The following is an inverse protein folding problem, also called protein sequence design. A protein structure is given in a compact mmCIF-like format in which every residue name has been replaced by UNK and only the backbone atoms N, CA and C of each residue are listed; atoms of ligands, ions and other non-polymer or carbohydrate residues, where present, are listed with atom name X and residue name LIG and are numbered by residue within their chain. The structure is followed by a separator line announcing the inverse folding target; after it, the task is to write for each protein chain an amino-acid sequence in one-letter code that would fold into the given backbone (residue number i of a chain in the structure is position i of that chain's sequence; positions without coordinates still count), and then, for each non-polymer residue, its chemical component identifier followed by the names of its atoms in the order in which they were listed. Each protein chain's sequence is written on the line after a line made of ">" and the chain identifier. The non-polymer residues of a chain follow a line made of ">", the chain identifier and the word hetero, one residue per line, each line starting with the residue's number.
data_IF_120843207435
#
_entry.id   IF_120843207435
#
_cell.length_a   1.000
_cell.length_b   1.000
_cell.length_c   1.000
_cell.angle_alpha   90.00
_cell.angle_beta   90.00
_cell.angle_gamma   90.00
#
_symmetry.space_group_name_H-M   'P 1'
#
loop_
_entity.id
_entity.type
_entity.pdbx_description
1 polymer ?
#
# COMPACT_ATOMS: atom_id res chain seq x y z
N UNK A 1 -2.16 14.07 -6.60
CA UNK A 1 -3.72 13.76 -6.59
C UNK A 1 -3.93 13.81 -5.13
N UNK A 2 -5.27 14.54 -4.80
CA UNK A 2 -5.65 13.97 -3.43
C UNK A 2 -6.86 12.75 -3.77
N UNK A 3 -7.32 12.02 -2.26
CA UNK A 3 -8.14 11.09 -2.29
C UNK A 3 -9.68 11.81 -2.98
N UNK A 4 -10.23 13.16 -3.03
CA UNK A 4 -11.05 13.83 -3.20
C UNK A 4 -11.06 13.84 -4.74
N UNK A 5 -9.50 14.32 -5.36
CA UNK A 5 -9.50 14.13 -6.71
C UNK A 5 -9.42 12.69 -7.73
N UNK A 6 -9.17 12.10 -6.22
CA UNK A 6 -9.11 10.61 -7.02
C UNK A 6 -10.74 9.75 -6.96
N UNK A 7 -11.43 9.91 -5.82
CA UNK A 7 -12.61 9.92 -6.46
C UNK A 7 -13.64 10.48 -7.55
N UNK A 8 -13.30 11.83 -7.50
CA UNK A 8 -14.19 11.95 -8.48
C UNK A 8 -13.32 11.76 -10.14
N UNK A 9 -12.31 11.35 -10.65
CA UNK A 9 -11.43 10.91 -11.47
C UNK A 9 -12.65 9.29 -11.83
N UNK A 10 -12.53 8.57 -10.18
CA UNK A 10 -13.31 7.15 -10.38
C UNK A 10 -14.63 7.51 -10.42
N UNK A 11 -15.47 8.51 -9.87
CA UNK A 11 -16.68 8.50 -10.49
C UNK A 11 -16.91 8.81 -12.08
N UNK A 12 -16.36 9.32 -12.71
CA UNK A 12 -16.24 10.09 -14.16
C UNK A 12 -15.90 8.56 -14.80
N UNK A 13 -14.78 8.01 -14.46
CA UNK A 13 -14.48 6.41 -15.12
C UNK A 13 -15.40 5.32 -15.39
N UNK A 14 -16.04 4.82 -13.52
CA UNK A 14 -17.27 4.24 -13.35
C UNK A 14 -18.50 4.72 -14.38
N UNK A 15 -18.57 6.18 -14.51
CA UNK A 15 -20.27 6.13 -14.78
C UNK A 15 -20.87 5.95 -13.47
N UNK A 16 -20.49 7.06 -12.24
CA UNK A 16 -21.25 6.93 -11.39
C UNK A 16 -21.25 7.79 -10.32
N UNK A 17 -22.01 7.63 -9.71
CA UNK A 17 -21.57 9.60 -8.38
C UNK A 17 -19.96 9.33 -7.62
N UNK A 18 -20.23 10.15 -6.87
CA UNK A 18 -19.00 10.77 -5.78
C UNK A 18 -19.28 9.84 -5.17
N UNK A 19 -20.50 9.80 -4.30
CA UNK A 19 -20.51 8.72 -2.72
C UNK A 19 -20.25 7.57 -3.75
N UNK A 20 -20.96 7.08 -4.50
CA UNK A 20 -20.75 5.52 -4.73
C UNK A 20 -19.12 5.14 -4.72
N UNK A 21 -18.40 5.87 -5.49
CA UNK A 21 -17.09 6.04 -5.68
C UNK A 21 -16.35 6.23 -4.83
N UNK A 22 -17.17 7.07 -3.69
CA UNK A 22 -16.24 7.06 -2.04
C UNK A 22 -16.27 5.77 -1.52
N UNK A 23 -17.63 5.24 -1.60
CA UNK A 23 -17.64 4.46 -1.13
C UNK A 23 -17.02 2.78 -0.98
N UNK A 24 -16.74 2.58 -2.50
CA UNK A 24 -16.09 1.80 -3.09
C UNK A 24 -14.91 1.66 -2.71
N UNK A 25 -14.03 3.17 -3.46
CA UNK A 25 -12.62 2.98 -2.40
C UNK A 25 -12.27 2.76 -0.56
N UNK A 26 -13.14 3.81 -0.34
CA UNK A 26 -13.35 3.03 1.07
C UNK A 26 -12.99 1.99 1.41
N UNK A 27 -14.12 1.51 1.04
CA UNK A 27 -14.46 -0.24 0.83
C UNK A 27 -13.23 -1.11 0.47
N UNK A 28 -12.29 -0.57 -0.47
CA UNK A 28 -11.44 -1.76 -0.98
C UNK A 28 -9.96 -1.13 -0.43
N UNK A 29 -9.72 0.30 0.67
CA UNK A 29 -9.03 0.49 1.44
C UNK A 29 -8.84 -0.24 2.67
N UNK A 30 -10.04 -0.52 3.01
CA UNK A 30 -10.07 -0.98 4.48
C UNK A 30 -10.54 -2.73 4.46
N UNK A 31 -10.72 -3.52 3.10
CA UNK A 31 -10.47 -4.91 2.82
C UNK A 31 -8.97 -4.93 3.10
N UNK A 32 -8.43 -4.15 1.87
CA UNK A 32 -6.78 -4.04 1.64
C UNK A 32 -6.08 -4.56 2.81
N UNK A 33 -6.53 -3.70 3.73
CA UNK A 33 -5.93 -3.46 5.18
C UNK A 33 -6.06 -3.84 5.99
N UNK A 34 -7.21 -4.79 6.36
CA UNK A 34 -8.05 -6.11 6.74
C UNK A 34 -7.02 -7.70 6.60
N UNK A 35 -7.05 -7.46 5.56
CA UNK A 35 -6.27 -8.71 4.76
C UNK A 35 -4.86 -8.71 4.87
N UNK A 36 -4.38 -7.98 5.12
CA UNK A 36 -3.24 -7.35 4.65
C UNK A 36 -2.84 -7.60 6.72
N UNK A 37 -3.20 -6.71 7.16
CA UNK A 37 -3.33 -6.94 8.86
C UNK A 37 -3.53 -8.46 8.84
N UNK A 38 -4.14 -9.16 8.33
CA UNK A 38 -4.31 -10.21 9.24
C UNK A 38 -3.53 -11.86 8.05
N UNK A 39 -2.38 -11.16 7.38
CA UNK A 39 -1.08 -12.00 7.17
C UNK A 39 -1.38 -12.59 5.60
N UNK A 40 -2.80 -12.16 5.20
CA UNK A 40 -3.38 -12.24 3.36
C UNK A 40 -2.10 -11.39 2.46
N UNK A 41 -1.68 -11.80 1.07
CA UNK A 41 -1.38 -11.31 0.43
C UNK A 41 -2.51 -10.97 -0.66
N UNK A 42 -3.09 -9.32 -0.82
CA UNK A 42 -3.88 -9.22 -2.11
C UNK A 42 -3.10 -8.94 -3.49
N UNK A 43 -3.17 -9.82 -4.15
CA UNK A 43 -3.05 -10.03 -5.48
C UNK A 43 -3.43 -9.22 -6.68
N UNK A 44 -3.73 -8.04 -7.43
CA UNK A 44 -4.13 -6.99 -8.34
C UNK A 44 -3.12 -7.19 -9.53
N UNK A 45 -3.57 -8.85 -10.75
CA UNK A 45 -2.79 -9.08 -11.50
C UNK A 45 -2.89 -7.39 -12.51
N UNK A 46 -1.35 -7.56 -12.83
CA UNK A 46 -1.09 -6.36 -13.45
C UNK A 46 -0.39 -5.16 -12.69
N UNK A 47 -1.07 -4.57 -11.80
CA UNK A 47 -1.07 -3.52 -10.92
C UNK A 47 -0.14 -3.91 -9.92
N UNK A 48 -0.12 -5.05 -9.04
CA UNK A 48 0.75 -5.20 -7.98
C UNK A 48 -0.41 -6.12 -6.78
N UNK A 49 0.95 -6.15 -6.01
CA UNK A 49 0.27 -6.66 -4.69
C UNK A 49 0.48 -6.35 -3.20
N UNK A 50 -0.40 -6.54 -2.25
CA UNK A 50 0.17 -5.68 -1.03
C UNK A 50 0.17 -7.07 -0.12
N UNK A 51 1.18 -7.01 0.54
CA UNK A 51 1.69 -7.95 1.67
C UNK A 51 2.05 -7.33 2.84
N UNK A 52 1.76 -8.37 3.67
CA UNK A 52 2.82 -7.89 5.49
C UNK A 52 4.25 -8.81 4.85
N UNK A 53 5.45 -7.92 5.22
CA UNK A 53 6.70 -7.90 5.47
C UNK A 53 7.46 -8.27 6.81
N UNK A 54 7.87 -9.44 7.05
CA UNK A 54 9.06 -8.94 8.58
C UNK A 54 10.03 -8.60 8.15
N UNK A 55 10.75 -7.33 9.27
CA UNK A 55 11.70 -6.46 9.16
C UNK A 55 12.10 -7.38 10.41
N UNK A 56 13.55 -8.16 10.26
CA UNK A 56 14.54 -9.02 11.37
C UNK A 56 14.56 -8.05 12.39
N UNK A 57 15.16 -8.01 13.74
CA UNK A 57 15.30 -7.46 14.59
C UNK A 57 16.82 -7.38 14.19
N UNK A 58 17.62 -6.02 14.11
CA UNK A 58 18.67 -5.66 14.14
C UNK A 58 19.42 -4.70 15.21
N UNK A 59 20.45 -4.53 15.02
CA UNK A 59 21.44 -3.08 15.73
C UNK A 59 21.66 -2.33 14.47
N UNK A 60 21.58 -1.04 15.91
CA UNK A 60 21.58 0.15 15.23
C UNK A 60 22.41 0.82 15.99
N UNK A 61 23.03 2.03 15.60
CA UNK A 61 23.57 3.17 16.78
C UNK A 61 22.44 4.69 17.11
N UNK A 62 22.86 5.01 17.77
CA UNK A 62 22.08 6.40 18.10
C UNK A 62 22.95 7.53 17.66
N UNK A 63 22.77 8.06 16.55
CA UNK A 63 23.74 9.08 16.22
C UNK A 63 24.00 10.47 17.01
N UNK A 64 23.24 9.98 18.30
CA UNK A 64 23.61 11.31 19.45
C UNK A 64 24.35 10.72 20.55
N UNK A 65 24.11 9.71 20.66
CA UNK A 65 25.28 9.20 21.32
C UNK A 65 26.29 8.41 21.10
N UNK A 66 25.94 7.50 20.04
CA UNK A 66 27.40 6.90 19.80
C UNK A 66 27.19 5.34 20.45
N UNK A 67 25.66 5.05 21.41
CA UNK A 67 25.49 3.68 21.79
C UNK A 67 24.95 3.38 20.77
N UNK A 68 25.20 1.37 21.02
CA UNK A 68 23.73 0.55 20.42
C UNK A 68 23.14 0.54 20.52
N UNK A 69 22.20 0.18 19.86
CA UNK A 69 20.55 0.06 20.06
C UNK A 69 19.72 -0.93 19.38
N UNK A 70 18.97 -1.54 20.18
CA UNK A 70 18.46 -2.69 19.65
C UNK A 70 17.22 -2.19 18.31
N UNK A 71 16.85 -2.55 17.58
CA UNK A 71 15.57 -2.66 16.77
C UNK A 71 14.97 -3.98 16.93
N UNK A 72 14.03 -3.94 17.19
CA UNK A 72 13.19 -4.78 17.61
C UNK A 72 12.74 -5.48 16.11
N UNK A 73 12.47 -6.65 15.84
CA UNK A 73 11.47 -7.23 14.47
C UNK A 73 10.16 -6.31 14.47
N UNK A 74 10.06 -6.04 13.45
CA UNK A 74 8.47 -5.36 13.26
C UNK A 74 7.72 -6.25 12.08
N UNK A 75 6.42 -5.71 11.34
CA UNK A 75 5.71 -6.54 10.32
C UNK A 75 5.97 -4.77 9.89
N UNK A 76 5.87 -4.83 8.70
CA UNK A 76 4.92 -3.75 8.18
C UNK A 76 4.38 -3.74 6.71
N UNK A 77 3.10 -2.79 6.25
CA UNK A 77 3.05 -3.26 5.36
C UNK A 77 3.81 -3.28 3.64
N UNK A 78 3.61 -3.54 2.46
CA UNK A 78 4.70 -3.18 1.65
C UNK A 78 3.58 -3.62 0.38
N UNK A 79 3.83 -2.68 -0.47
CA UNK A 79 3.51 -2.95 -2.35
C UNK A 79 4.64 -3.36 -3.14
N UNK A 80 4.12 -4.42 -3.62
CA UNK A 80 5.14 -4.86 -4.99
C UNK A 80 4.23 -4.38 -6.05
N UNK A 81 4.92 -3.37 -6.97
CA UNK A 81 4.14 -3.71 -8.24
C UNK A 81 4.61 -4.40 -9.53
N UNK A 82 3.19 -4.10 -10.20
CA UNK A 82 3.14 -5.93 -10.79
C UNK A 82 3.72 -5.01 -12.71
N UNK A 83 4.14 -6.24 -13.31
CA UNK A 83 4.85 -5.77 -14.59
C UNK A 83 3.90 -4.77 -15.28
N UNK A 84 2.80 -4.45 -15.62
CA UNK A 84 2.09 -3.35 -16.27
C UNK A 84 2.09 -1.99 -15.38
N UNK A 85 2.14 -2.18 -14.37
CA UNK A 85 2.06 -0.74 -13.37
C UNK A 85 3.62 -0.23 -13.74
N UNK A 86 4.56 -0.86 -13.75
CA UNK A 86 5.58 -0.73 -13.34
C UNK A 86 6.34 -0.19 -15.41
N UNK A 87 6.00 -0.96 -15.89
CA UNK A 87 6.09 -0.35 -17.28
C UNK A 87 5.27 0.62 -17.88
N UNK A 88 4.27 1.08 -17.03
CA UNK A 88 3.44 2.31 -17.56
C UNK A 88 4.47 3.75 -16.87
N UNK A 89 4.79 3.39 -16.28
CA UNK A 89 5.84 4.27 -14.83
C UNK A 89 7.12 4.37 -15.57
N UNK A 90 7.71 3.57 -16.13
CA UNK A 90 8.93 3.69 -16.74
C UNK A 90 8.95 4.05 -18.46
N UNK A 91 7.72 4.26 -18.92
CA UNK A 91 7.33 4.35 -20.31
C UNK A 91 7.36 3.41 -20.89
N UNK A 92 7.62 1.93 -20.86
CA UNK A 92 7.64 1.06 -21.71
C UNK A 92 6.43 -0.16 -22.08
#
# INVERSE_FOLDING_TARGET
>A
MNKGELVDLLATKADTTKKVANTLLDAFIDSVTAAVADGEKVTLVGFGSFEARERKAREGRNPKTGDKMDIPATVVPAFSPGKMFKDAVSGR
#
